data_IF_747509122255
#
_entry.id   IF_747509122255
#
_cell.length_a   1.000
_cell.length_b   1.000
_cell.length_c   1.000
_cell.angle_alpha   90.00
_cell.angle_beta   90.00
_cell.angle_gamma   90.00
#
_symmetry.space_group_name_H-M   'P 1'
#
loop_
_entity.id
_entity.type
_entity.pdbx_description
1 polymer ?
#
# COMPACT_ATOMS: atom_id res chain seq x y z
N UNK A 1 4.69 -2.79 9.21
CA UNK A 1 4.20 -1.09 8.91
C UNK A 1 2.88 -1.03 8.89
N UNK A 2 2.01 -0.92 8.37
CA UNK A 2 0.53 -0.74 8.37
C UNK A 2 0.29 -0.36 10.14
N UNK A 3 0.24 -1.68 10.87
CA UNK A 3 -0.22 -2.10 12.18
C UNK A 3 0.68 -1.13 13.16
N UNK A 4 1.44 -0.76 13.02
CA UNK A 4 2.24 -0.06 13.79
C UNK A 4 2.50 1.27 13.90
N UNK A 5 2.06 1.97 12.39
CA UNK A 5 1.93 3.45 12.11
C UNK A 5 0.24 3.41 13.00
N UNK A 6 -0.68 3.10 12.67
CA UNK A 6 -1.62 2.96 13.69
C UNK A 6 -1.40 2.64 15.18
N UNK A 7 -0.92 2.38 15.46
CA UNK A 7 -0.21 2.17 16.81
C UNK A 7 0.35 3.30 17.67
N UNK A 8 1.45 3.46 16.74
CA UNK A 8 2.06 4.65 17.03
C UNK A 8 1.86 6.08 16.51
N UNK A 9 0.06 6.15 16.07
CA UNK A 9 -1.18 7.23 16.01
C UNK A 9 -1.91 7.36 17.20
N UNK A 10 -2.44 6.06 17.49
CA UNK A 10 -3.35 5.89 18.87
C UNK A 10 -2.33 6.18 20.09
N UNK A 11 -1.00 6.08 19.92
CA UNK A 11 -0.15 6.17 21.34
C UNK A 11 0.20 7.88 21.18
N UNK A 12 0.32 8.34 20.40
CA UNK A 12 -0.07 9.95 20.31
C UNK A 12 -1.00 10.64 20.60
N UNK A 13 -2.13 10.24 20.14
CA UNK A 13 -3.17 10.98 20.56
C UNK A 13 -4.00 10.53 22.30
N UNK A 14 -3.32 9.42 22.41
CA UNK A 14 -3.66 8.89 24.00
C UNK A 14 -5.30 8.63 23.84
N UNK A 15 -5.76 8.77 22.75
CA UNK A 15 -7.23 7.69 23.01
C UNK A 15 -7.17 7.47 21.13
N UNK A 16 -7.88 5.62 21.43
CA UNK A 16 -8.13 5.39 19.73
C UNK A 16 -9.34 5.82 19.29
N UNK A 17 -10.40 6.53 20.00
CA UNK A 17 -11.75 7.25 19.62
C UNK A 17 -11.55 8.54 19.16
N UNK A 18 -10.52 8.97 19.77
CA UNK A 18 -10.29 10.67 19.02
C UNK A 18 -9.03 10.01 17.40
N UNK A 19 -8.65 9.21 17.67
CA UNK A 19 -8.11 9.00 16.43
C UNK A 19 -9.35 8.23 15.15
N UNK A 20 -10.18 7.50 15.34
CA UNK A 20 -11.15 7.21 14.65
C UNK A 20 -11.79 8.02 14.02
N UNK A 21 -12.42 9.08 15.02
CA UNK A 21 -12.90 10.89 14.79
C UNK A 21 -12.20 11.15 13.56
N UNK A 22 -10.54 11.48 14.06
CA UNK A 22 -9.56 12.66 13.02
C UNK A 22 -9.77 11.81 11.86
N UNK A 23 -9.52 10.43 11.78
CA UNK A 23 -9.52 9.67 10.34
C UNK A 23 -10.66 9.74 9.73
N UNK A 24 -11.89 10.13 10.36
CA UNK A 24 -13.43 9.98 9.57
C UNK A 24 -13.60 8.11 9.69
N UNK A 25 -13.40 7.43 10.57
CA UNK A 25 -13.55 6.42 10.29
C UNK A 25 -14.10 5.41 11.44
N UNK A 26 -15.25 4.82 11.53
CA UNK A 26 -15.44 4.11 12.44
C UNK A 26 -14.53 2.99 13.14
N UNK A 27 -14.77 3.02 14.90
CA UNK A 27 -14.31 2.70 15.61
C UNK A 27 -13.49 1.07 15.46
N UNK A 28 -14.65 0.52 15.73
CA UNK A 28 -14.67 -0.83 15.37
C UNK A 28 -13.78 -1.06 13.77
N UNK A 29 -13.69 -0.48 12.83
CA UNK A 29 -13.33 -0.76 11.35
C UNK A 29 -11.79 -0.16 11.75
N UNK A 30 -11.73 0.68 12.81
CA UNK A 30 -9.92 1.07 12.93
C UNK A 30 -9.45 0.20 14.26
N UNK A 31 -9.84 -0.96 14.86
CA UNK A 31 -9.69 -1.66 15.93
C UNK A 31 -9.47 -3.16 14.63
N UNK A 32 -10.37 -3.28 13.71
CA UNK A 32 -9.97 -4.34 13.03
C UNK A 32 -8.56 -4.29 11.76
N UNK A 33 -8.55 -2.86 11.33
CA UNK A 33 -7.08 -2.62 10.92
C UNK A 33 -6.05 -2.85 11.80
N UNK A 34 -6.06 -2.11 13.45
CA UNK A 34 -4.76 -2.43 14.20
C UNK A 34 -4.64 -3.74 14.67
N UNK A 35 -5.56 -4.56 14.63
CA UNK A 35 -5.38 -6.15 14.73
C UNK A 35 -4.91 -7.02 13.39
N UNK A 36 -4.66 -6.27 12.32
CA UNK A 36 -4.46 -7.01 11.32
C UNK A 36 -5.75 -8.02 10.93
N UNK A 37 -6.80 -7.49 10.97
CA UNK A 37 -8.13 -8.43 10.80
C UNK A 37 -8.76 -7.66 9.69
N UNK A 38 -8.50 -6.61 8.99
CA UNK A 38 -8.91 -6.18 8.08
C UNK A 38 -7.55 -4.96 7.17
N UNK A 39 -7.78 -5.27 6.08
CA UNK A 39 -6.46 -4.41 4.83
C UNK A 39 -7.27 -2.79 5.58
N UNK A 40 -6.16 -1.79 5.96
CA UNK A 40 -6.73 -0.23 5.83
C UNK A 40 -6.89 0.25 4.45
N UNK A 41 -7.84 1.12 4.59
CA UNK A 41 -7.23 1.46 3.03
C UNK A 41 -6.04 3.18 2.83
N UNK A 42 -5.53 2.88 1.76
CA UNK A 42 -4.19 3.55 1.63
C UNK A 42 -4.51 5.46 2.46
N UNK A 43 -5.71 5.32 1.86
CA UNK A 43 -6.42 7.40 2.13
C UNK A 43 -5.88 7.46 3.71
N UNK A 44 -6.83 6.34 4.18
CA UNK A 44 -6.15 6.26 5.95
C UNK A 44 -5.09 6.42 6.43
N UNK A 45 -3.83 5.41 5.71
CA UNK A 45 -2.68 5.31 6.20
C UNK A 45 -1.86 5.95 5.80
N UNK A 46 -2.46 7.13 5.05
CA UNK A 46 -1.25 8.32 3.98
C UNK A 46 -1.59 9.72 4.93
N UNK A 47 -3.37 9.55 5.95
CA UNK A 47 -3.68 10.34 6.56
C UNK A 47 -2.86 10.20 7.99
N UNK A 48 -2.21 8.75 8.12
CA UNK A 48 -1.87 8.57 9.31
C UNK A 48 -0.13 9.05 9.14
N UNK A 49 0.25 8.70 8.06
CA UNK A 49 1.49 9.06 8.32
C UNK A 49 1.16 10.88 7.97
N UNK A 50 0.69 11.17 7.50
CA UNK A 50 0.47 12.69 7.57
C UNK A 50 0.92 13.42 9.26
N UNK A 51 -0.16 12.65 9.41
CA UNK A 51 -0.85 13.48 11.16
C UNK A 51 0.73 13.12 11.67
N UNK A 52 1.19 11.96 11.45
CA UNK A 52 2.57 11.20 12.27
C UNK A 52 3.91 12.81 12.10
N UNK A 53 3.92 12.99 10.95
CA UNK A 53 4.71 13.90 10.51
C UNK A 53 4.89 15.09 11.16
N UNK A 54 3.40 15.78 11.23
CA UNK A 54 3.08 16.95 11.75
C UNK A 54 3.49 17.00 13.15
N UNK A 55 3.29 15.62 14.08
CA UNK A 55 3.37 15.47 15.56
C UNK A 55 5.04 15.95 15.68
N UNK A 56 5.93 15.16 14.73
CA UNK A 56 6.91 15.21 14.54
C UNK A 56 7.81 16.54 14.40
N UNK A 57 6.83 17.26 13.50
CA UNK A 57 7.41 18.47 13.60
C UNK A 57 6.89 19.96 14.33
N UNK A 58 6.11 19.51 14.94
CA UNK A 58 5.75 19.99 16.33
C UNK A 58 6.92 19.62 17.38
N UNK A 59 7.99 18.96 17.43
CA UNK A 59 8.43 18.20 18.27
C UNK A 59 8.32 17.25 18.88
N UNK A 60 7.26 16.37 18.77
CA UNK A 60 6.72 15.44 19.08
C UNK A 60 7.33 14.01 19.03
N UNK A 61 7.21 13.04 19.75
CA UNK A 61 8.23 11.96 19.53
C UNK A 61 7.06 10.54 19.97
N UNK A 62 7.08 10.11 18.82
CA UNK A 62 6.28 8.44 19.18
C UNK A 62 7.33 7.12 18.48
N UNK A 63 6.96 5.89 19.21
CA UNK A 63 7.65 5.04 18.33
C UNK A 63 7.77 4.13 17.70
N UNK A 64 7.50 5.16 16.08
CA UNK A 64 8.07 4.25 15.07
C UNK A 64 9.60 4.98 14.69
N UNK A 65 10.28 5.02 16.04
CA UNK A 65 11.93 4.76 15.55
C UNK A 65 12.11 3.68 14.79
N UNK A 66 12.52 3.70 13.60
CA UNK A 66 13.35 2.58 12.71
C UNK A 66 14.63 2.30 13.32
N UNK A 67 15.07 1.75 14.32
CA UNK A 67 16.53 1.24 15.49
C UNK A 67 17.52 1.47 14.15
N UNK A 68 18.50 1.83 13.84
CA UNK A 68 19.47 1.95 13.14
C UNK A 68 19.88 0.94 12.69
N UNK A 69 19.81 -0.44 13.50
CA UNK A 69 20.33 -1.81 13.10
C UNK A 69 19.76 -2.27 11.76
N UNK A 70 19.70 -1.56 11.10
CA UNK A 70 19.05 -2.41 9.40
C UNK A 70 20.20 -0.82 8.52
N UNK A 71 20.62 -0.23 8.65
CA UNK A 71 20.94 1.04 8.02
C UNK A 71 22.57 1.03 8.05
N UNK A 72 23.02 0.80 6.90
CA UNK A 72 24.42 1.51 6.47
C UNK A 72 24.57 2.72 6.62
N UNK A 73 25.54 3.24 7.47
CA UNK A 73 25.30 4.52 7.16
C UNK A 73 25.39 5.53 6.17
N UNK A 74 25.86 5.18 5.12
CA UNK A 74 26.22 5.34 3.38
C UNK A 74 24.73 5.12 2.97
N UNK A 75 24.15 3.62 3.20
CA UNK A 75 23.31 3.79 2.23
C UNK A 75 22.00 3.13 2.75
N UNK A 76 20.58 3.54 2.24
CA UNK A 76 19.64 3.62 3.00
C UNK A 76 18.90 2.99 1.69
N UNK A 77 18.08 1.45 1.96
CA UNK A 77 17.62 1.13 1.09
C UNK A 77 15.96 0.95 1.76
N UNK A 78 14.84 1.43 1.12
CA UNK A 78 13.51 1.25 1.46
C UNK A 78 12.88 0.47 0.56
N UNK A 79 12.31 -0.57 0.83
CA UNK A 79 11.61 -1.70 0.74
C UNK A 79 10.74 -2.20 1.38
N UNK A 80 9.21 -2.43 0.70
CA UNK A 80 8.25 -3.65 1.31
C UNK A 80 7.81 -4.20 0.85
N UNK A 81 8.33 -5.55 0.38
CA UNK A 81 8.14 -6.58 -0.01
C UNK A 81 9.33 -6.67 -1.69
N UNK A 82 8.38 -6.49 -2.68
CA UNK A 82 9.07 -6.34 -3.78
C UNK A 82 8.88 -5.12 -3.99
N UNK A 83 9.05 -4.05 -3.63
CA UNK A 83 8.41 -2.92 -3.87
C UNK A 83 9.80 -2.03 -3.09
N UNK A 84 10.52 -0.98 -3.75
CA UNK A 84 11.53 -0.28 -3.32
C UNK A 84 10.91 1.10 -3.61
N UNK A 85 11.10 2.12 -2.52
CA UNK A 85 11.10 3.63 -2.98
C UNK A 85 11.96 4.02 -4.34
N UNK A 86 11.39 5.04 -4.39
CA UNK A 86 12.39 5.58 -5.90
C UNK A 86 12.12 6.72 -5.69
N UNK A 87 13.68 7.57 -6.23
CA UNK A 87 13.53 9.00 -6.13
C UNK A 87 13.16 9.51 -7.30
N UNK A 88 12.19 10.70 -6.96
CA UNK A 88 11.04 11.10 -8.33
C UNK A 88 11.84 11.82 -9.38
N UNK A 89 13.24 12.55 -9.07
CA UNK A 89 14.19 12.82 -10.22
C UNK A 89 14.44 11.81 -10.94
N UNK A 90 15.38 10.43 -10.67
CA UNK A 90 16.24 9.80 -10.77
C UNK A 90 16.06 8.39 -10.71
N UNK A 91 14.49 7.85 -10.60
CA UNK A 91 14.57 6.67 -10.20
C UNK A 91 15.21 5.91 -9.40
N UNK A 92 16.72 6.23 -9.15
CA UNK A 92 17.43 5.76 -8.07
C UNK A 92 16.70 5.03 -6.53
N UNK A 93 16.96 4.11 -6.04
CA UNK A 93 16.19 3.22 -4.90
C UNK A 93 17.30 3.81 -3.66
N UNK A 94 18.59 4.18 -4.03
CA UNK A 94 19.50 4.05 -2.69
C UNK A 94 19.51 5.54 -2.17
N UNK A 95 19.22 5.52 -1.00
CA UNK A 95 19.74 7.02 -0.08
C UNK A 95 20.52 7.13 0.91
N UNK A 96 20.97 8.41 1.50
CA UNK A 96 21.66 8.44 2.87
C UNK A 96 21.09 9.40 3.49
N UNK A 97 21.20 9.42 4.73
CA UNK A 97 20.88 10.66 5.65
C UNK A 97 21.88 11.87 5.31
N UNK A 98 20.71 13.07 5.84
CA UNK A 98 21.47 14.22 5.41
C UNK A 98 22.37 14.39 6.97
N UNK A 99 21.92 13.90 8.19
CA UNK A 99 22.45 14.30 9.34
C UNK A 99 22.68 12.04 9.73
N UNK A 100 23.98 11.71 9.66
CA UNK A 100 23.60 10.26 10.31
C UNK A 100 24.03 10.18 11.51
N UNK A 101 23.97 10.83 12.39
CA UNK A 101 23.93 11.01 14.31
C UNK A 101 22.76 10.94 14.45
N UNK A 102 21.67 11.26 13.77
CA UNK A 102 20.48 11.36 14.55
C UNK A 102 19.55 10.14 13.93
N UNK A 103 18.42 9.51 15.03
CA UNK A 103 17.50 8.34 14.71
C UNK A 103 16.81 9.19 13.51
N UNK A 104 16.84 7.93 12.89
CA UNK A 104 15.37 7.94 11.63
C UNK A 104 14.33 8.16 12.09
N UNK A 105 13.76 9.45 11.63
CA UNK A 105 12.52 9.70 11.79
C UNK A 105 11.36 9.59 10.66
N UNK A 106 9.87 9.71 10.21
CA UNK A 106 9.73 10.14 9.11
C UNK A 106 9.74 11.58 8.65
N UNK A 107 10.00 12.52 9.49
CA UNK A 107 10.68 14.24 9.10
C UNK A 107 12.08 14.06 8.74
N UNK A 108 13.05 12.94 9.00
CA UNK A 108 14.37 12.84 8.65
C UNK A 108 14.60 12.92 7.07
N UNK A 109 15.56 13.69 6.74
CA UNK A 109 15.89 14.05 5.84
C UNK A 109 16.96 13.37 5.03
N UNK A 110 16.48 12.59 3.33
CA UNK A 110 17.20 11.74 2.83
C UNK A 110 18.40 12.31 1.51
N UNK A 111 19.51 12.33 1.15
CA UNK A 111 19.73 12.50 0.08
C UNK A 111 19.69 11.28 -1.08
N UNK A 112 19.23 11.32 -2.13
CA UNK A 112 19.16 10.76 -3.36
C UNK A 112 20.89 10.24 -3.48
N UNK A 113 21.17 8.89 -3.51
CA UNK A 113 22.66 8.48 -3.84
C UNK A 113 22.40 9.09 -5.46
N UNK A 114 21.85 8.95 -6.30
CA UNK A 114 22.12 8.91 -7.83
C UNK A 114 22.44 10.43 -7.79
N UNK A 115 21.18 11.06 -7.92
CA UNK A 115 21.41 13.09 -7.91
C UNK A 115 21.36 14.00 -7.20
N UNK A 116 21.27 13.56 -6.11
CA UNK A 116 21.19 14.06 -4.62
C UNK A 116 20.34 14.95 -4.42
N UNK A 117 19.04 14.56 -4.93
CA UNK A 117 17.86 15.23 -4.71
C UNK A 117 17.56 15.22 -3.15
N UNK A 118 16.85 15.68 -2.37
CA UNK A 118 16.66 15.85 -0.97
C UNK A 118 14.81 15.28 -0.78
N UNK A 119 15.18 14.17 0.00
CA UNK A 119 13.58 14.12 0.30
C UNK A 119 12.97 13.94 1.59
N UNK A 120 11.80 13.54 2.11
CA UNK A 120 11.82 13.12 3.82
C UNK A 120 11.46 11.98 3.60
N UNK A 121 11.76 10.93 4.33
CA UNK A 121 12.11 9.72 4.93
C UNK A 121 10.09 9.14 4.53
N UNK A 122 9.57 10.09 5.39
CA UNK A 122 8.12 9.91 5.41
C UNK A 122 7.46 9.84 4.23
N UNK A 123 7.74 10.98 3.20
CA UNK A 123 7.48 10.74 1.86
C UNK A 123 8.01 9.73 1.13
N UNK A 124 8.46 8.79 1.10
CA UNK A 124 9.41 7.32 0.55
C UNK A 124 8.34 6.47 1.03
N UNK A 125 7.84 6.27 2.21
CA UNK A 125 7.37 5.29 3.25
C UNK A 125 5.77 5.75 2.68
N UNK A 126 5.41 7.02 2.18
CA UNK A 126 4.21 6.98 1.45
C UNK A 126 3.81 6.63 0.03
N UNK A 127 4.86 6.84 -0.49
CA UNK A 127 5.04 6.54 -2.11
C UNK A 127 5.05 4.91 -2.27
N UNK A 128 5.85 4.11 -1.35
CA UNK A 128 5.89 2.53 -1.27
C UNK A 128 4.03 2.17 -0.83
N UNK A 129 3.60 2.74 0.03
CA UNK A 129 2.01 2.22 0.69
C UNK A 129 1.31 2.52 -0.78
N UNK A 130 1.79 3.73 -1.67
CA UNK A 130 0.95 4.22 -2.86
C UNK A 130 1.20 2.62 -3.86
N UNK A 131 2.41 2.44 -3.68
CA UNK A 131 2.78 1.61 -5.34
C UNK A 131 2.23 0.36 -4.93
N UNK A 132 2.11 -0.34 -3.21
CA UNK A 132 1.66 -1.28 -3.11
C UNK A 132 -0.21 -1.42 -3.37
N UNK A 133 -0.65 -0.49 -2.95
CA UNK A 133 -2.12 -0.44 -3.65
C UNK A 133 -2.11 -0.15 -4.89
N UNK A 134 -1.33 0.18 -5.85
CA UNK A 134 -1.58 0.59 -7.28
C UNK A 134 -1.23 -1.32 -7.56
N UNK A 135 -0.26 -1.96 -7.29
CA UNK A 135 -0.32 -3.57 -7.62
C UNK A 135 -1.09 -4.15 -7.06
N UNK A 136 -1.86 -4.05 -5.65
CA UNK A 136 -3.19 -5.33 -5.35
C UNK A 136 -4.37 -5.01 -6.41
N UNK A 137 -4.82 -3.45 -6.49
CA UNK A 137 -5.41 -3.18 -7.22
C UNK A 137 -5.27 -3.47 -8.56
N UNK A 138 -4.01 -3.92 -9.27
CA UNK A 138 -4.07 -4.20 -10.89
C UNK A 138 -3.96 -5.49 -10.41
N UNK A 139 -3.71 -6.15 -9.71
CA UNK A 139 -3.62 -7.76 -9.88
C UNK A 139 -5.41 -8.34 -9.72
N UNK A 140 -6.18 -7.22 -8.45
CA UNK A 140 -7.78 -8.04 -8.63
C UNK A 140 -8.12 -7.23 -9.84
N UNK A 141 -8.22 -6.38 -10.64
CA UNK A 141 -8.29 -6.28 -12.08
C UNK A 141 -7.83 -7.20 -13.30
N UNK A 142 -6.84 -7.99 -13.02
CA UNK A 142 -6.73 -8.55 -13.84
C UNK A 142 -7.10 -10.12 -13.50
N UNK A 143 -7.49 -10.46 -12.06
CA UNK A 143 -8.48 -11.68 -11.93
C UNK A 143 -9.62 -11.67 -11.81
N UNK A 144 -10.07 -10.28 -12.18
CA UNK A 144 -11.67 -9.91 -12.71
C UNK A 144 -12.00 -10.60 -14.25
N UNK A 145 -11.13 -9.92 -14.65
CA UNK A 145 -10.65 -9.92 -16.20
C UNK A 145 -10.76 -11.53 -16.84
N UNK A 146 -10.11 -12.03 -15.84
CA UNK A 146 -9.58 -13.69 -16.81
C UNK A 146 -11.20 -14.59 -15.91
N UNK A 147 -11.92 -14.18 -14.77
CA UNK A 147 -12.70 -15.08 -14.02
C UNK A 147 -13.82 -14.44 -15.27
N UNK A 148 -14.03 -13.36 -16.06
CA UNK A 148 -15.21 -12.71 -16.60
C UNK A 148 -15.27 -13.27 -18.36
N UNK A 149 -14.00 -13.48 -18.88
CA UNK A 149 -13.06 -14.41 -19.78
C UNK A 149 -13.81 -15.62 -19.99
N UNK A 150 -12.96 -16.14 -19.10
CA UNK A 150 -13.83 -17.48 -19.02
C UNK A 150 -14.81 -18.38 -19.14
N UNK A 151 -16.22 -17.00 -18.05
CA UNK A 151 -17.41 -17.16 -18.24
C UNK A 151 -17.96 -17.06 -19.90
N UNK A 152 -17.25 -16.40 -20.46
CA UNK A 152 -18.01 -15.63 -21.33
C UNK A 152 -17.60 -16.53 -22.80
N UNK A 153 -16.29 -17.58 -22.65
CA UNK A 153 -16.45 -18.57 -23.34
C UNK A 153 -17.05 -19.69 -22.75
N UNK A 154 -17.61 -20.18 -21.35
CA UNK A 154 -18.31 -21.21 -21.18
C UNK A 154 -19.74 -20.59 -21.71
N UNK A 155 -20.33 -19.87 -21.58
CA UNK A 155 -22.00 -19.28 -22.48
C UNK A 155 -21.45 -19.40 -23.64
N UNK A 156 -20.59 -19.16 -24.66
CA UNK A 156 -20.81 -18.93 -26.42
C UNK A 156 -20.23 -20.78 -26.21
N UNK A 157 -19.35 -21.45 -25.51
CA UNK A 157 -19.23 -22.68 -25.60
C UNK A 157 -21.20 -23.54 -25.21
N UNK A 158 -21.94 -22.98 -24.76
CA UNK A 158 -23.24 -24.17 -24.27
C UNK A 158 -24.17 -23.00 -25.44
N UNK A 159 -24.06 -22.15 -25.86
CA UNK A 159 -24.87 -21.72 -27.13
C UNK A 159 -24.59 -22.39 -28.23
N UNK A 160 -23.24 -22.65 -28.27
CA UNK A 160 -22.79 -23.31 -29.40
C UNK A 160 -23.37 -25.09 -30.14
N UNK A 161 -23.04 -25.49 -28.33
CA UNK A 161 -23.51 -26.93 -28.77
C UNK A 161 -24.93 -27.04 -28.71
N UNK A 162 -26.15 -26.42 -28.06
CA UNK A 162 -27.30 -25.92 -28.20
C UNK A 162 -27.86 -26.11 -29.43
N UNK A 163 -27.28 -25.16 -30.54
CA UNK A 163 -27.29 -24.85 -31.84
C UNK A 163 -27.31 -26.19 -32.84
N UNK A 164 -25.94 -26.99 -32.20
CA UNK A 164 -25.82 -28.23 -32.71
C UNK A 164 -26.85 -29.35 -32.22
N UNK A 165 -26.95 -29.59 -31.05
CA UNK A 165 -28.06 -30.32 -30.83
C UNK A 165 -29.71 -29.96 -31.80
N UNK A 166 -29.84 -28.93 -31.95
CA UNK A 166 -31.52 -28.36 -32.84
C UNK A 166 -31.12 -28.99 -34.37
N UNK A 167 -30.03 -28.56 -34.78
CA UNK A 167 -29.76 -29.46 -36.21
C UNK A 167 -29.67 -30.66 -36.16
N UNK A 168 -28.94 -31.40 -35.48
CA UNK A 168 -29.34 -32.98 -35.64
C UNK A 168 -30.35 -33.69 -35.42
N UNK A 169 -31.12 -32.81 -34.64
CA UNK A 169 -32.74 -33.33 -34.32
C UNK A 169 -33.89 -32.67 -35.26
N UNK A 170 -33.94 -31.86 -36.43
CA UNK A 170 -34.48 -31.14 -37.13
C UNK A 170 -34.14 -32.09 -38.43
N UNK A 171 -32.88 -32.48 -38.43
CA UNK A 171 -32.81 -33.63 -39.87
C UNK A 171 -33.36 -34.96 -39.51
N UNK A 172 -33.89 -35.45 -37.65
CA UNK A 172 -34.39 -36.73 -37.98
C UNK A 172 -35.79 -36.90 -38.36
N UNK A 173 -36.15 -35.65 -38.46
CA UNK A 173 -37.95 -35.60 -38.90
C UNK A 173 -38.16 -35.64 -40.09
N UNK A 174 -37.31 -35.43 -40.86
CA UNK A 174 -37.21 -35.43 -42.60
C UNK A 174 -37.18 -36.33 -43.97
N UNK A 175 -36.89 -37.13 -43.32
CA UNK A 175 -36.69 -38.96 -44.16
C UNK A 175 -37.81 -39.41 -44.30
#
# INVERSE_FOLDING_TARGET
MYTRALRSAAEVEGDTLALAERLRVPQNTLSLWMSGRSQMPVRAFRAVLEYLMAHEAKGGSYGLVCTPTQYAPDKLTLELGALSARCTSCDCTDFKLATPDEPVRLTSRLLCVGCGTETLHGKLIAQLADDMVQQSRAMTVRTKRTVQHSRQLQLKSEETIQKTISRLRGDAEGG
#
